data_IF_605345658068
#
_entry.id   IF_605345658068
#
_cell.length_a   1.000
_cell.length_b   1.000
_cell.length_c   1.000
_cell.angle_alpha   90.00
_cell.angle_beta   90.00
_cell.angle_gamma   90.00
#
_symmetry.space_group_name_H-M   'P 1'
#
loop_
_entity.id
_entity.type
_entity.pdbx_description
1 polymer ?
#
# COMPACT_ATOMS: atom_id res chain seq x y z
N UNK A 1 -2.26 -22.66 6.65
CA UNK A 1 -1.44 -21.71 5.44
C UNK A 1 -0.88 -21.38 6.30
N UNK A 2 0.55 -20.81 5.40
CA UNK A 2 1.88 -20.58 5.86
C UNK A 2 2.69 -19.44 5.08
N UNK A 3 2.55 -18.25 5.67
CA UNK A 3 3.03 -16.54 5.29
C UNK A 3 4.17 -17.01 5.99
N UNK A 4 5.33 -16.65 4.46
CA UNK A 4 6.57 -16.44 4.42
C UNK A 4 7.15 -15.28 3.96
N UNK A 5 8.61 -14.68 4.47
CA UNK A 5 8.95 -13.51 3.48
C UNK A 5 10.07 -14.56 2.80
N UNK A 6 9.62 -13.73 1.61
CA UNK A 6 10.34 -14.23 0.12
C UNK A 6 11.92 -13.85 -0.31
N UNK A 7 12.78 -14.29 -0.27
CA UNK A 7 14.12 -13.50 -0.65
C UNK A 7 14.19 -13.94 -2.33
N UNK A 8 15.34 -12.90 -2.78
CA UNK A 8 15.65 -12.65 -3.88
C UNK A 8 16.18 -13.43 -4.75
N UNK A 9 17.02 -14.83 -4.15
CA UNK A 9 17.22 -15.89 -4.47
C UNK A 9 16.41 -17.37 -5.01
N UNK A 10 15.06 -16.93 -4.18
CA UNK A 10 14.46 -17.67 -4.66
C UNK A 10 13.47 -17.93 -5.86
N UNK A 11 14.52 -18.10 -7.03
CA UNK A 11 13.72 -17.88 -8.34
C UNK A 11 12.86 -18.12 -8.86
N UNK A 12 12.64 -19.48 -8.71
CA UNK A 12 10.89 -20.15 -9.06
C UNK A 12 9.71 -18.99 -8.14
N UNK A 13 9.87 -19.58 -6.64
CA UNK A 13 8.85 -18.85 -6.00
C UNK A 13 8.97 -17.15 -6.71
N UNK A 14 9.90 -16.62 -6.89
CA UNK A 14 9.56 -15.02 -7.34
C UNK A 14 8.91 -15.06 -8.88
N UNK A 15 8.92 -16.03 -9.52
CA UNK A 15 8.06 -16.00 -10.90
C UNK A 15 7.11 -16.35 -10.56
N UNK A 16 6.55 -16.78 -9.53
CA UNK A 16 5.09 -16.79 -9.15
C UNK A 16 4.42 -16.06 -8.60
N UNK A 17 5.29 -15.31 -7.44
CA UNK A 17 5.08 -13.99 -7.34
C UNK A 17 4.36 -13.24 -8.23
N UNK A 18 5.66 -13.10 -9.17
CA UNK A 18 5.60 -11.82 -10.19
C UNK A 18 3.99 -12.12 -11.25
N UNK A 19 3.55 -13.59 -11.48
CA UNK A 19 2.57 -13.72 -12.31
C UNK A 19 1.43 -13.74 -11.59
N UNK A 20 1.17 -13.85 -10.07
CA UNK A 20 0.18 -13.04 -9.35
C UNK A 20 -0.08 -11.76 -9.29
N UNK A 21 1.19 -11.20 -8.79
CA UNK A 21 1.37 -9.66 -9.29
C UNK A 21 0.47 -8.67 -10.66
N UNK A 22 1.31 -9.35 -11.62
CA UNK A 22 0.94 -9.05 -12.67
C UNK A 22 -0.67 -9.55 -13.48
N UNK A 23 -1.01 -10.48 -12.47
CA UNK A 23 -2.75 -10.74 -12.70
C UNK A 23 -3.78 -10.12 -11.85
N UNK A 24 -2.63 -9.03 -10.81
CA UNK A 24 -3.93 -8.52 -9.90
C UNK A 24 -4.07 -6.91 -9.88
N UNK A 25 -3.10 -6.61 -10.75
CA UNK A 25 -3.44 -4.74 -10.98
C UNK A 25 -2.94 -4.49 -11.69
N UNK A 26 -3.79 -3.17 -12.23
CA UNK A 26 -3.69 -2.93 -13.83
C UNK A 26 -2.30 -2.57 -13.95
N UNK A 27 -2.06 -2.12 -15.77
CA UNK A 27 -0.54 -1.64 -16.17
C UNK A 27 -0.46 -0.55 -14.81
N UNK A 28 -1.02 0.58 -15.10
CA UNK A 28 -1.31 1.98 -14.79
C UNK A 28 -0.93 1.94 -13.02
N UNK A 29 -1.30 1.15 -12.16
CA UNK A 29 -0.79 0.65 -11.37
C UNK A 29 0.53 0.04 -10.66
N UNK A 30 0.80 -0.29 -11.25
CA UNK A 30 2.13 -1.69 -11.41
C UNK A 30 3.53 -0.86 -11.53
N UNK A 31 4.45 -1.16 -10.58
CA UNK A 31 6.29 -1.02 -10.80
C UNK A 31 6.20 -2.06 -11.72
N UNK A 32 7.21 -1.57 -12.77
CA UNK A 32 7.94 -2.63 -13.53
C UNK A 32 8.42 -3.79 -12.58
N UNK A 33 8.73 -5.00 -13.20
CA UNK A 33 9.48 -6.33 -12.51
C UNK A 33 10.92 -5.84 -12.30
N UNK A 34 11.13 -5.10 -12.88
CA UNK A 34 12.88 -4.74 -12.77
C UNK A 34 13.00 -3.70 -11.40
N UNK A 35 12.11 -2.49 -11.47
CA UNK A 35 11.84 -2.06 -10.28
C UNK A 35 11.71 -2.60 -9.25
N UNK A 36 10.73 -3.56 -8.72
CA UNK A 36 10.34 -4.22 -7.82
C UNK A 36 12.16 -4.91 -7.38
N UNK A 37 12.72 -6.37 -8.35
CA UNK A 37 13.86 -6.45 -8.09
C UNK A 37 14.86 -5.90 -7.36
N UNK A 38 14.90 -4.23 -7.98
CA UNK A 38 15.95 -3.67 -7.62
C UNK A 38 15.67 -3.50 -5.81
N UNK A 39 14.24 -2.32 -5.75
CA UNK A 39 13.78 -2.49 -4.44
C UNK A 39 13.94 -3.31 -3.29
N UNK A 40 13.63 -4.74 -3.85
CA UNK A 40 14.16 -6.32 -2.84
C UNK A 40 15.19 -6.06 -2.39
N UNK A 41 16.18 -5.96 -3.50
CA UNK A 41 17.94 -6.07 -3.49
C UNK A 41 18.24 -4.34 -2.72
N UNK A 42 17.80 -3.37 -3.31
CA UNK A 42 18.22 -2.59 -1.56
C UNK A 42 17.49 -2.44 -0.20
N UNK A 43 16.50 -3.36 0.11
CA UNK A 43 16.09 -3.65 1.18
C UNK A 43 14.95 -2.70 1.37
N UNK A 44 14.55 -1.74 0.45
CA UNK A 44 13.66 -1.03 0.37
C UNK A 44 12.00 -1.25 -0.22
N UNK A 45 12.21 -2.74 -0.24
CA UNK A 45 10.84 -3.69 -0.34
C UNK A 45 11.08 -4.79 0.43
N UNK A 46 10.36 -5.13 1.03
CA UNK A 46 9.77 -6.88 1.92
C UNK A 46 8.64 -7.42 1.21
N UNK A 47 8.70 -8.53 0.69
CA UNK A 47 8.11 -9.77 0.06
C UNK A 47 7.58 -10.49 0.87
N UNK A 48 6.12 -10.64 0.79
CA UNK A 48 5.67 -11.83 1.88
C UNK A 48 4.47 -12.68 0.67
N UNK A 49 4.22 -14.04 0.94
CA UNK A 49 3.87 -15.22 0.35
C UNK A 49 3.22 -16.15 0.97
N UNK A 50 1.71 -15.95 0.90
CA UNK A 50 1.21 -16.97 1.39
C UNK A 50 0.55 -18.31 0.95
N UNK A 51 1.34 -19.50 0.93
CA UNK A 51 0.90 -20.50 0.79
C UNK A 51 -0.27 -21.79 1.69
N UNK A 52 -0.95 -22.63 0.99
CA UNK A 52 -1.39 -23.80 1.41
C UNK A 52 -1.42 -24.58 0.48
N UNK A 53 -0.95 -26.01 1.13
CA UNK A 53 -0.59 -26.84 0.66
C UNK A 53 0.60 -27.23 -0.22
N UNK A 54 1.20 -26.07 -0.52
CA UNK A 54 2.32 -25.99 -1.33
C UNK A 54 2.17 -24.55 -2.43
N UNK A 55 0.25 -24.57 -3.12
CA UNK A 55 0.20 -23.46 -3.80
C UNK A 55 0.68 -22.27 -3.01
N UNK A 56 1.13 -21.49 -3.86
CA UNK A 56 0.63 -19.85 -3.60
C UNK A 56 -0.64 -19.59 -3.91
N UNK A 57 -0.78 -18.67 -2.92
CA UNK A 57 -2.24 -18.40 -2.86
C UNK A 57 -2.67 -16.37 -2.40
N UNK A 58 -1.54 -16.00 -2.21
CA UNK A 58 -1.62 -14.54 -1.74
C UNK A 58 -0.34 -14.23 -2.05
N UNK A 59 0.34 -12.68 -2.18
CA UNK A 59 1.21 -11.91 -2.30
C UNK A 59 0.77 -10.75 -1.35
N UNK A 60 2.00 -10.27 -0.62
CA UNK A 60 1.94 -8.39 -0.25
C UNK A 60 3.59 -8.19 -0.32
N UNK A 61 3.24 -7.05 -0.77
CA UNK A 61 4.70 -5.87 -0.78
C UNK A 61 4.85 -4.84 0.24
N UNK A 62 5.62 -4.67 0.86
CA UNK A 62 6.34 -3.73 1.77
C UNK A 62 7.03 -2.62 1.22
N UNK A 63 6.88 -1.49 1.27
CA UNK A 63 7.88 -0.73 0.78
C UNK A 63 8.31 0.31 2.13
N UNK A 64 9.84 0.07 2.33
CA UNK A 64 10.26 1.11 3.55
C UNK A 64 10.31 2.40 3.04
N UNK A 65 9.43 3.74 3.53
CA UNK A 65 9.86 5.17 3.89
C UNK A 65 11.01 5.07 4.66
N UNK A 66 12.33 5.16 4.18
CA UNK A 66 13.63 4.83 5.10
C UNK A 66 13.98 6.19 5.58
N UNK A 67 13.87 6.36 6.75
CA UNK A 67 14.15 7.32 8.00
C UNK A 67 12.70 7.89 8.34
N UNK A 68 11.94 7.53 7.94
CA UNK A 68 10.09 7.74 8.12
C UNK A 68 9.83 7.11 9.48
N UNK A 69 8.73 7.08 10.43
CA UNK A 69 7.79 6.26 10.60
C UNK A 69 6.70 5.32 10.06
N UNK A 70 6.86 5.68 8.83
CA UNK A 70 6.20 4.87 8.12
C UNK A 70 6.36 3.48 7.11
N UNK A 71 5.41 2.41 6.65
CA UNK A 71 5.63 1.03 6.15
C UNK A 71 4.47 1.61 5.28
N UNK A 72 5.14 1.67 3.55
CA UNK A 72 4.00 1.49 2.62
C UNK A 72 3.53 0.43 2.55
N UNK A 73 2.17 -0.08 2.73
CA UNK A 73 1.21 -1.54 2.09
C UNK A 73 1.21 -1.37 0.64
N UNK A 74 2.12 -1.40 -0.16
CA UNK A 74 2.57 -0.74 -1.72
C UNK A 74 1.97 -2.19 -2.22
N UNK A 75 1.48 -3.26 -2.36
CA UNK A 75 0.83 -4.85 -3.06
C UNK A 75 0.39 -5.78 -2.03
N UNK A 76 -1.12 -5.82 -2.15
CA UNK A 76 -1.60 -6.44 -1.37
C UNK A 76 -3.07 -7.56 -2.10
N UNK A 77 -2.26 -9.12 -2.76
CA UNK A 77 -3.50 -9.57 -3.31
C UNK A 77 -3.81 -10.97 -3.24
N UNK A 78 -5.03 -11.86 -3.18
CA UNK A 78 -4.95 -13.35 -3.37
C UNK A 78 -5.67 -13.47 -4.85
N UNK A 79 -5.23 -14.28 -5.49
CA UNK A 79 -4.94 -15.26 -6.15
C UNK A 79 -7.03 -15.23 -6.42
N UNK A 80 -7.43 -15.48 -7.78
CA UNK A 80 -9.42 -14.87 -7.82
C UNK A 80 -9.72 -16.58 -7.23
N UNK A 81 -9.40 -17.69 -7.45
CA UNK A 81 -9.88 -18.67 -7.20
C UNK A 81 -9.75 -18.98 -5.78
N UNK A 82 -9.07 -18.01 -4.93
CA UNK A 82 -8.70 -18.24 -3.19
C UNK A 82 -9.94 -17.04 -2.36
N UNK A 83 -10.37 -16.56 -3.09
CA UNK A 83 -10.74 -15.20 -2.66
C UNK A 83 -11.95 -15.67 -1.79
N UNK A 84 -12.71 -14.50 -0.88
CA UNK A 84 -13.27 -15.28 0.29
C UNK A 84 -13.24 -15.80 0.95
N UNK A 85 -12.09 -16.71 1.78
CA UNK A 85 -11.52 -17.74 2.08
C UNK A 85 -11.10 -17.10 3.61
N UNK A 86 -11.47 -15.99 3.84
CA UNK A 86 -10.04 -15.12 5.12
C UNK A 86 -8.44 -15.01 4.66
N UNK A 87 -8.07 -15.57 4.05
CA UNK A 87 -6.83 -15.41 3.25
C UNK A 87 -6.38 -14.18 2.79
N UNK A 88 -7.00 -13.41 2.29
CA UNK A 88 -6.33 -11.47 2.70
C UNK A 88 -6.74 -11.39 3.71
N UNK A 89 -7.43 -11.53 4.32
CA UNK A 89 -6.94 -10.73 6.44
C UNK A 89 -6.34 -11.64 6.72
N UNK A 90 -5.96 -12.73 7.00
CA UNK A 90 -5.01 -13.64 7.47
C UNK A 90 -3.53 -13.17 6.80
N UNK A 91 -3.37 -12.67 5.59
CA UNK A 91 -2.60 -12.19 5.13
C UNK A 91 -2.09 -10.77 5.68
N UNK A 92 -2.95 -9.54 5.53
CA UNK A 92 -3.13 -8.42 5.90
C UNK A 92 -2.82 -8.10 7.21
N UNK A 93 -3.01 -9.46 8.27
CA UNK A 93 -2.82 -9.24 9.71
C UNK A 93 -1.46 -9.09 9.95
N UNK A 94 -0.98 -10.45 9.04
CA UNK A 94 0.68 -10.88 9.18
C UNK A 94 1.54 -9.24 8.79
N UNK A 95 1.27 -8.80 7.92
CA UNK A 95 1.71 -7.65 7.35
C UNK A 95 1.74 -6.56 8.66
N UNK A 96 0.77 -6.05 8.79
CA UNK A 96 0.60 -5.59 10.47
C UNK A 96 1.21 -5.82 11.61
N UNK A 97 1.58 -6.79 11.57
CA UNK A 97 2.02 -7.79 12.63
C UNK A 97 3.75 -7.29 12.47
N UNK A 98 4.05 -7.27 11.16
CA UNK A 98 5.38 -6.98 10.64
C UNK A 98 5.75 -5.73 10.85
N UNK A 99 4.96 -4.56 10.32
CA UNK A 99 5.29 -3.03 10.26
C UNK A 99 5.02 -2.83 12.35
N UNK A 100 4.37 -3.64 13.02
CA UNK A 100 4.30 -3.33 14.27
C UNK A 100 5.53 -3.89 15.13
N UNK A 101 6.33 -4.80 14.52
CA UNK A 101 7.80 -5.27 15.24
C UNK A 101 8.71 -4.52 14.23
N UNK A 102 8.53 -3.44 13.31
CA UNK A 102 9.35 -2.55 12.82
C UNK A 102 9.06 -1.27 13.21
N UNK A 103 8.42 -0.69 14.71
CA UNK A 103 7.72 -0.02 15.23
C UNK A 103 7.62 1.21 13.96
N UNK A 104 6.26 0.90 12.86
CA UNK A 104 6.50 1.70 12.10
C UNK A 104 4.91 1.68 11.72
N UNK A 105 4.09 2.85 11.63
CA UNK A 105 2.59 2.63 11.12
C UNK A 105 2.83 2.31 9.59
N UNK A 106 1.38 1.44 9.77
CA UNK A 106 1.14 0.66 8.32
C UNK A 106 0.61 1.79 7.61
N UNK A 107 0.98 2.24 6.90
CA UNK A 107 0.13 2.74 5.50
C UNK A 107 -0.75 2.02 4.27
N UNK A 108 -1.43 2.96 3.89
CA UNK A 108 -2.32 2.28 2.33
C UNK A 108 -2.76 3.64 1.51
N UNK A 109 -2.23 3.29 0.46
CA UNK A 109 -3.48 4.24 -0.79
C UNK A 109 -4.30 3.48 -1.25
N UNK A 110 -5.84 3.56 -0.86
CA UNK A 110 -7.04 2.79 -1.23
C UNK A 110 -7.50 3.71 -2.53
N UNK A 111 -8.10 3.17 -3.28
CA UNK A 111 -8.83 3.72 -3.89
C UNK A 111 -9.79 4.31 -3.59
N UNK A 112 -10.44 6.09 -4.11
CA UNK A 112 -11.67 7.07 -3.40
C UNK A 112 -12.59 6.00 -3.86
N UNK A 113 -13.64 5.40 -3.47
CA UNK A 113 -15.44 5.00 -3.80
C UNK A 113 -15.88 6.21 -4.49
N UNK A 114 -15.46 7.53 -4.37
CA UNK A 114 -16.11 8.63 -5.06
C UNK A 114 -15.55 9.19 -6.64
N UNK A 115 -14.99 8.44 -6.93
CA UNK A 115 -14.39 8.58 -8.17
C UNK A 115 -13.62 7.55 -9.02
N UNK A 116 -13.81 7.43 -10.63
CA UNK A 116 -13.53 6.09 -11.17
C UNK A 116 -14.96 5.67 -11.14
N UNK A 117 -14.84 4.07 -11.82
CA UNK A 117 -15.31 3.12 -12.28
C UNK A 117 -15.59 2.34 -11.50
N UNK A 118 -16.56 1.09 -11.10
CA UNK A 118 -16.41 0.56 -10.69
C UNK A 118 -16.80 0.69 -8.56
N UNK A 119 -17.53 1.40 -8.34
CA UNK A 119 -17.54 1.97 -7.17
C UNK A 119 -17.98 1.08 -6.25
N UNK A 120 -19.07 0.14 -6.36
CA UNK A 120 -18.94 -1.18 -5.47
C UNK A 120 -17.64 -2.43 -5.06
N UNK A 121 -16.87 -2.33 -5.61
CA UNK A 121 -15.40 -2.46 -5.87
C UNK A 121 -14.67 -2.04 -5.25
N UNK A 122 -14.66 -0.57 -5.22
CA UNK A 122 -13.55 0.32 -4.63
C UNK A 122 -14.20 0.40 -2.72
N UNK A 123 -15.24 0.03 -2.70
CA UNK A 123 -16.44 0.37 -1.32
C UNK A 123 -15.99 -1.16 -0.56
N UNK A 124 -15.83 -2.43 -1.32
CA UNK A 124 -15.22 -2.88 -0.69
C UNK A 124 -14.23 -3.51 0.05
N UNK A 125 -13.39 -2.91 -0.87
CA UNK A 125 -11.39 -2.65 -0.56
C UNK A 125 -11.73 -1.91 0.40
N UNK A 126 -12.23 -0.53 0.92
CA UNK A 126 -12.08 0.25 1.82
C UNK A 126 -12.88 -0.70 3.09
N UNK A 127 -13.82 -1.10 3.02
CA UNK A 127 -14.32 -1.66 4.04
C UNK A 127 -13.90 -2.88 4.70
N UNK A 128 -12.91 -3.87 2.89
CA UNK A 128 -11.87 -4.64 4.13
C UNK A 128 -10.94 -4.12 4.88
N UNK A 129 -10.04 -2.94 4.77
CA UNK A 129 -9.23 -2.22 5.47
C UNK A 129 -9.81 -1.45 6.72
N UNK A 130 -10.91 -1.17 6.89
CA UNK A 130 -11.40 -0.46 8.12
C UNK A 130 -11.95 -2.09 8.98
N UNK A 131 -12.57 -2.62 8.57
CA UNK A 131 -12.37 -4.22 9.50
C UNK A 131 -11.77 -4.77 9.55
N UNK A 132 -10.50 -4.79 9.00
CA UNK A 132 -8.69 -4.50 9.76
C UNK A 132 -8.54 -4.18 10.79
N UNK A 133 -8.61 -2.99 10.81
CA UNK A 133 -8.27 -1.95 11.98
C UNK A 133 -7.37 -1.03 10.74
N UNK A 134 -7.73 -0.66 10.21
CA UNK A 134 -7.31 0.74 9.49
C UNK A 134 -8.11 1.93 9.49
N UNK A 135 -7.61 2.38 9.21
CA UNK A 135 -8.20 3.98 9.09
C UNK A 135 -8.15 4.78 8.56
N UNK A 136 -8.46 5.93 8.15
CA UNK A 136 -8.98 6.98 6.89
C UNK A 136 -8.20 8.68 7.61
N UNK A 137 -6.77 8.89 7.14
CA UNK A 137 -6.12 10.08 7.02
C UNK A 137 -7.37 11.38 6.72
N UNK A 138 -8.14 11.79 7.74
CA UNK A 138 -9.23 12.67 7.27
C UNK A 138 -8.62 14.05 6.16
N UNK A 139 -9.36 14.13 4.98
CA UNK A 139 -9.72 15.37 4.39
C UNK A 139 -8.17 15.34 3.46
N UNK A 140 -7.63 14.69 3.45
CA UNK A 140 -6.38 14.71 2.53
C UNK A 140 -6.41 14.31 1.11
N UNK A 141 -6.41 14.90 -0.19
CA UNK A 141 -7.06 14.87 -1.27
C UNK A 141 -5.85 14.16 -2.09
N UNK A 142 -5.65 12.72 -1.78
CA UNK A 142 -4.17 12.25 -2.42
C UNK A 142 -4.56 12.10 -3.76
N UNK A 143 -3.70 12.04 -4.82
CA UNK A 143 -3.79 11.64 -6.03
C UNK A 143 -2.58 10.49 -6.45
N UNK A 144 -2.72 9.40 -6.94
CA UNK A 144 -2.03 8.27 -7.38
C UNK A 144 -1.51 8.93 -8.59
N UNK A 145 -0.02 9.40 -9.11
CA UNK A 145 0.57 9.73 -9.65
C UNK A 145 0.43 8.28 -11.31
N UNK A 146 -0.13 8.22 -12.53
CA UNK A 146 -0.35 7.31 -13.28
C UNK A 146 1.21 6.33 -13.58
N UNK A 147 1.58 5.46 -13.23
CA UNK A 147 2.77 5.01 -13.69
C UNK A 147 3.24 4.30 -15.10
N UNK A 148 1.86 3.92 -15.78
CA UNK A 148 1.85 4.10 -17.00
C UNK A 148 1.93 5.36 -17.71
N UNK A 149 2.23 6.74 -17.13
CA UNK A 149 2.16 8.11 -17.66
C UNK A 149 0.82 8.38 -18.00
N UNK A 150 -0.39 7.44 -18.06
CA UNK A 150 -2.01 7.87 -18.54
C UNK A 150 -2.33 8.82 -17.52
N UNK A 151 -3.75 8.55 -16.68
CA UNK A 151 -4.52 9.34 -15.72
C UNK A 151 -4.27 9.02 -14.65
N UNK A 152 -3.89 10.15 -13.81
CA UNK A 152 -3.65 9.92 -12.40
C UNK A 152 -5.05 9.55 -11.60
N UNK A 153 -4.81 9.10 -10.16
CA UNK A 153 -5.69 8.06 -9.77
C UNK A 153 -6.56 8.74 -8.53
N UNK A 154 -7.52 9.30 -7.79
CA UNK A 154 -7.76 9.80 -6.62
C UNK A 154 -7.89 8.88 -5.63
N UNK A 155 -6.82 8.73 -4.72
CA UNK A 155 -7.27 7.85 -3.74
C UNK A 155 -7.60 8.80 -1.98
N UNK A 156 -7.63 7.71 -1.00
CA UNK A 156 -7.70 7.73 0.19
C UNK A 156 -6.35 7.01 0.81
N UNK A 157 -6.00 8.08 1.94
CA UNK A 157 -4.65 7.83 2.71
C UNK A 157 -5.25 7.16 4.31
N UNK A 158 -4.78 5.95 4.08
CA UNK A 158 -5.46 4.93 5.34
C UNK A 158 -4.25 4.23 6.17
N UNK A 159 -4.45 4.11 7.30
CA UNK A 159 -3.26 4.11 7.95
C UNK A 159 -3.45 2.86 9.03
N UNK A 160 -3.11 1.95 9.54
CA UNK A 160 -3.04 1.27 10.94
C UNK A 160 -1.79 1.88 11.80
N UNK A 161 -1.96 2.79 12.88
CA UNK A 161 -1.38 2.97 13.95
C UNK A 161 -0.35 2.04 14.29
N UNK A 162 1.15 2.01 14.73
CA UNK A 162 1.60 1.42 15.96
C UNK A 162 1.29 1.57 17.40
N UNK A 163 0.81 2.06 17.41
CA UNK A 163 0.26 2.78 19.03
C UNK A 163 -1.05 3.43 18.85
N UNK A 164 -1.88 4.26 19.91
CA UNK A 164 -2.40 4.92 20.10
C UNK A 164 -2.69 5.86 19.57
N UNK A 165 -1.80 6.53 18.86
CA UNK A 165 -1.49 7.69 18.01
C UNK A 165 -2.87 7.85 17.33
N UNK A 166 -3.58 9.28 17.35
CA UNK A 166 -4.85 9.42 16.76
C UNK A 166 -4.86 10.60 15.61
N UNK A 167 -3.33 11.51 16.01
CA UNK A 167 -3.11 13.06 15.41
C UNK A 167 -2.32 12.72 14.77
N UNK A 168 -1.49 13.93 13.72
CA UNK A 168 -0.10 13.51 12.75
C UNK A 168 -0.49 15.60 13.23
N UNK A 169 1.34 15.91 12.76
CA UNK A 169 1.03 17.25 12.37
C UNK A 169 1.00 17.40 10.64
N UNK A 170 0.32 18.30 10.13
CA UNK A 170 0.33 18.13 9.23
C UNK A 170 1.43 18.56 8.15
N UNK A 171 2.83 19.07 9.09
CA UNK A 171 3.97 18.88 8.29
C UNK A 171 4.74 17.63 8.34
N UNK A 172 4.27 16.49 9.55
CA UNK A 172 4.48 15.18 9.01
C UNK A 172 4.07 14.36 7.98
N UNK A 173 2.64 14.30 8.03
CA UNK A 173 1.73 14.26 6.29
C UNK A 173 1.77 15.04 5.13
N UNK A 174 2.68 16.15 5.01
CA UNK A 174 3.15 16.68 3.76
C UNK A 174 5.13 16.43 3.76
N UNK A 175 5.93 15.93 4.82
CA UNK A 175 6.74 15.15 4.66
C UNK A 175 6.46 13.75 4.24
N UNK A 176 5.40 12.80 4.76
CA UNK A 176 5.27 11.76 4.13
C UNK A 176 4.79 11.89 2.50
N UNK A 177 3.88 12.65 2.33
CA UNK A 177 3.41 12.67 0.93
C UNK A 177 4.43 12.77 -0.20
N UNK A 178 5.30 14.28 0.09
CA UNK A 178 6.28 13.99 -0.49
C UNK A 178 7.53 13.11 -0.62
N UNK A 179 7.63 12.20 0.67
CA UNK A 179 8.31 11.04 0.17
C UNK A 179 7.88 9.70 -0.76
N UNK A 180 6.41 9.87 -0.30
CA UNK A 180 5.70 9.00 -1.21
C UNK A 180 6.40 9.11 -2.92
N UNK A 181 5.82 10.34 -3.23
CA UNK A 181 6.06 11.01 -4.78
C UNK A 181 7.33 11.27 -4.73
N UNK A 182 8.52 11.46 -3.79
CA UNK A 182 9.68 10.95 -4.32
C UNK A 182 10.42 9.60 -4.54
N UNK A 183 9.98 8.56 -3.33
CA UNK A 183 11.23 7.73 -2.99
C UNK A 183 10.30 6.32 -3.97
N UNK A 184 8.74 6.29 -4.22
CA UNK A 184 7.90 5.11 -4.88
C UNK A 184 8.07 5.51 -6.05
N UNK A 185 7.27 6.81 -6.54
CA UNK A 185 6.95 7.32 -7.66
C UNK A 185 8.08 8.27 -8.69
N UNK A 186 9.53 8.44 -8.18
CA UNK A 186 10.52 9.13 -8.92
C UNK A 186 9.95 10.44 -8.91
N UNK A 187 9.19 11.21 -8.52
CA UNK A 187 8.42 12.88 -8.59
C UNK A 187 8.83 13.47 -7.63
N UNK A 188 10.10 14.69 -7.92
CA UNK A 188 10.50 14.91 -7.22
C UNK A 188 10.61 16.69 -7.85
N UNK A 189 10.63 18.00 -6.98
CA UNK A 189 10.18 18.87 -7.49
C UNK A 189 9.11 19.88 -7.39
N UNK A 190 8.78 20.43 -8.59
CA UNK A 190 7.36 21.42 -8.54
C UNK A 190 6.91 20.39 -9.45
N UNK A 191 5.53 19.67 -8.53
CA UNK A 191 4.24 18.90 -9.25
C UNK A 191 3.24 19.52 -8.72
N UNK A 192 2.24 19.86 -9.94
CA UNK A 192 1.20 20.30 -9.55
C UNK A 192 0.18 19.77 -8.51
N UNK A 193 0.05 18.05 -8.63
CA UNK A 193 -0.93 17.15 -7.39
C UNK A 193 -0.01 17.39 -6.38
N UNK A 194 1.48 16.91 -5.99
CA UNK A 194 1.58 17.48 -4.82
C UNK A 194 1.56 18.43 -4.44
N UNK A 195 1.89 19.51 -4.75
CA UNK A 195 0.73 21.09 -4.71
C UNK A 195 -0.15 21.08 -4.00
N UNK A 196 -1.32 20.40 -5.10
CA UNK A 196 -2.73 20.49 -4.63
C UNK A 196 -3.00 20.16 -3.42
N UNK A 197 -2.25 18.59 -3.32
CA UNK A 197 -2.49 17.84 -2.21
C UNK A 197 -2.07 18.03 -1.16
N UNK A 198 -0.78 18.86 -0.87
CA UNK A 198 0.08 20.01 0.32
C UNK A 198 -1.00 21.18 0.50
N UNK A 199 -1.83 21.65 -0.26
CA UNK A 199 -2.77 22.45 -0.07
C UNK A 199 -3.73 21.75 1.00
N UNK A 200 -4.16 20.96 0.75
CA UNK A 200 -4.92 20.51 1.37
C UNK A 200 -4.70 19.99 2.73
N UNK A 201 -4.05 19.68 3.44
CA UNK A 201 -3.10 19.00 4.41
C UNK A 201 -3.46 20.75 5.53
N UNK A 202 -4.04 20.34 6.72
CA UNK A 202 -4.01 21.10 7.11
C UNK A 202 -3.35 20.68 8.44
N UNK A 203 -3.11 22.13 9.55
CA UNK A 203 -2.41 21.66 10.80
C UNK A 203 -1.99 20.64 11.52
N UNK A 204 -3.36 19.90 11.38
CA UNK A 204 -3.84 18.84 12.37
C UNK A 204 -4.51 18.15 11.48
N UNK A 205 -3.54 16.66 11.19
CA UNK A 205 -4.41 15.41 10.58
C UNK A 205 -4.96 14.58 11.46
N UNK A 206 -6.55 14.46 11.67
CA UNK A 206 -7.06 13.41 12.37
C UNK A 206 -6.79 11.76 11.69
N UNK A 207 -7.11 11.26 12.24
CA UNK A 207 -7.24 9.52 11.86
C UNK A 207 -8.50 8.77 12.72
N UNK A 208 -9.56 8.95 11.30
CA UNK A 208 -10.60 8.49 11.99
C UNK A 208 -11.77 7.21 11.45
N UNK A 209 -12.05 6.49 11.80
CA UNK A 209 -12.89 5.68 11.08
C UNK A 209 -13.30 6.24 9.99
N UNK A 210 -13.25 5.94 8.61
CA UNK A 210 -13.82 6.18 7.34
C UNK A 210 -15.62 6.02 7.64
N UNK A 211 -16.31 6.76 7.68
CA UNK A 211 -18.01 6.75 7.75
C UNK A 211 -18.81 6.63 6.41
#
# INVERSE_FOLDING_TARGET
MEITKIELDQKETLDEVFKIYQNSFPANERQTLETLKIRLKEEKEVLFAAKINNEMVGIGFLFDLLGSDFLLLDYLAVKQNHRGKQIGEALFSHLKNYARLQEKHLLMEVDDPEFGDDKPYRVKRLAFYQKNGAFWLKDIKYILPALDGTNPTEQILMLVPKNSKSEFSGEEIKDLVKRLYAELYGISGEDTNLANINSSITEKVVVLPFL
#
